data_IF_624155231793
#
_entry.id   IF_624155231793
#
_cell.length_a   1.000
_cell.length_b   1.000
_cell.length_c   1.000
_cell.angle_alpha   90.00
_cell.angle_beta   90.00
_cell.angle_gamma   90.00
#
_symmetry.space_group_name_H-M   'P 1'
#
loop_
_entity.id
_entity.type
_entity.pdbx_description
1 polymer ?
#
# COMPACT_ATOMS: atom_id res chain seq x y z
N UNK A 1 13.53 13.98 0.03
CA UNK A 1 13.50 13.06 -1.09
C UNK A 1 12.63 12.00 -0.55
N UNK A 2 12.88 10.90 0.63
CA UNK A 2 12.42 10.38 1.05
C UNK A 2 10.43 10.10 1.33
N UNK A 3 10.41 11.51 1.96
CA UNK A 3 9.08 11.78 2.26
C UNK A 3 7.73 12.53 1.06
N UNK A 4 8.39 12.93 0.02
CA UNK A 4 7.43 13.12 -1.31
C UNK A 4 7.70 11.63 -1.57
N UNK A 5 8.55 10.91 -1.51
CA UNK A 5 7.92 9.44 -2.59
C UNK A 5 7.00 8.94 -1.77
N UNK A 6 7.26 8.14 -0.51
CA UNK A 6 6.12 8.05 0.96
C UNK A 6 5.04 8.65 0.21
N UNK A 7 4.78 10.33 -0.34
CA UNK A 7 3.51 10.42 -0.29
C UNK A 7 2.70 10.50 -1.28
N UNK A 8 3.97 10.67 -2.51
CA UNK A 8 3.22 9.98 -3.99
C UNK A 8 3.02 8.53 -3.86
N UNK A 9 3.70 7.64 -2.84
CA UNK A 9 3.37 6.01 -3.14
C UNK A 9 2.03 5.87 -2.50
N UNK A 10 2.13 6.69 -1.50
CA UNK A 10 0.26 6.76 -1.11
C UNK A 10 -0.82 7.33 -1.62
N UNK A 11 -0.61 7.93 -2.39
CA UNK A 11 -1.54 8.52 -3.42
C UNK A 11 -1.80 7.97 -4.81
N UNK A 12 -0.74 7.50 -5.28
CA UNK A 12 -0.59 5.86 -6.40
C UNK A 12 -1.31 4.46 -5.63
N UNK A 13 -1.31 4.18 -4.34
CA UNK A 13 -1.91 3.18 -3.84
C UNK A 13 -3.79 3.59 -3.39
N UNK A 14 -4.41 4.71 -3.25
CA UNK A 14 -5.17 5.19 -2.57
C UNK A 14 -6.03 5.22 -4.16
N UNK A 15 -5.49 5.35 -5.58
CA UNK A 15 -6.06 5.62 -6.92
C UNK A 15 -6.35 4.31 -7.04
N UNK A 16 -4.88 3.38 -6.68
CA UNK A 16 -5.52 1.86 -7.05
C UNK A 16 -6.65 1.23 -6.42
N UNK A 17 -6.65 1.39 -4.82
CA UNK A 17 -7.52 0.56 -3.89
C UNK A 17 -8.77 1.21 -4.60
N UNK A 18 -9.35 2.33 -5.22
CA UNK A 18 -10.26 2.74 -5.76
C UNK A 18 -11.14 2.34 -6.72
N UNK A 19 -9.93 2.40 -7.65
CA UNK A 19 -10.36 1.65 -9.03
C UNK A 19 -10.25 0.10 -9.43
N UNK A 20 -8.97 -0.23 -8.68
CA UNK A 20 -9.11 -2.19 -8.78
C UNK A 20 -9.84 -3.06 -7.28
N UNK A 21 -11.22 -3.32 -7.10
CA UNK A 21 -11.49 -4.10 -6.16
C UNK A 21 -11.08 -5.01 -5.51
N UNK A 22 -10.31 -4.89 -4.93
CA UNK A 22 -9.10 -6.28 -4.15
C UNK A 22 -10.03 -7.30 -4.21
N UNK A 23 -11.07 -7.80 -3.00
CA UNK A 23 -12.24 -8.33 -2.30
C UNK A 23 -12.86 -8.98 -3.40
N UNK A 24 -13.03 -8.21 -4.13
CA UNK A 24 -14.55 -8.50 -5.32
C UNK A 24 -14.22 -9.00 -6.37
N UNK A 25 -12.56 -9.44 -6.64
CA UNK A 25 -11.98 -9.54 -7.79
C UNK A 25 -12.47 -11.33 -8.22
N UNK A 26 -13.45 -11.34 -9.13
CA UNK A 26 -13.81 -12.81 -9.44
C UNK A 26 -12.93 -13.76 -9.97
N UNK A 27 -12.08 -13.56 -10.45
CA UNK A 27 -10.57 -14.48 -10.34
C UNK A 27 -9.53 -14.20 -9.32
N UNK A 28 -9.76 -15.74 -9.07
CA UNK A 28 -8.72 -16.01 -7.35
C UNK A 28 -7.34 -15.35 -7.81
N UNK A 29 -6.96 -15.85 -9.40
CA UNK A 29 -5.49 -15.25 -9.52
C UNK A 29 -4.85 -13.36 -9.21
N UNK A 30 -6.06 -12.88 -10.35
CA UNK A 30 -6.26 -11.34 -9.85
C UNK A 30 -6.44 -10.33 -8.47
N UNK A 31 -7.70 -11.51 -7.46
CA UNK A 31 -7.66 -11.14 -6.50
C UNK A 31 -6.23 -11.24 -5.28
N UNK A 32 -5.40 -12.45 -5.86
CA UNK A 32 -4.26 -12.84 -5.04
C UNK A 32 -2.96 -11.81 -5.28
N UNK A 33 -2.85 -11.29 -6.36
CA UNK A 33 -2.40 -10.20 -7.28
C UNK A 33 -2.01 -9.02 -6.87
N UNK A 34 -3.48 -8.47 -6.32
CA UNK A 34 -3.60 -7.26 -5.73
C UNK A 34 -3.61 -7.53 -4.78
N UNK A 35 -3.55 -8.37 -3.46
CA UNK A 35 -3.43 -8.99 -2.18
C UNK A 35 -1.77 -8.46 -1.84
N UNK A 36 -1.45 -9.01 -3.00
CA UNK A 36 0.42 -9.27 -2.79
C UNK A 36 0.66 -7.72 -2.92
N UNK A 37 0.32 -7.16 -3.85
CA UNK A 37 0.23 -5.56 -3.96
C UNK A 37 0.33 -4.70 -2.36
N UNK A 38 -0.70 -5.07 -2.32
CA UNK A 38 -1.56 -4.02 -0.91
C UNK A 38 -0.04 -4.42 0.83
N UNK A 39 -0.03 -5.35 0.57
CA UNK A 39 1.14 -5.99 0.98
C UNK A 39 2.48 -6.02 1.21
N UNK A 40 2.77 -5.68 -0.37
CA UNK A 40 4.23 -5.30 -0.49
C UNK A 40 4.38 -3.10 -0.10
N UNK A 41 3.05 -3.03 -0.51
CA UNK A 41 2.98 -1.26 -0.10
C UNK A 41 2.88 -0.83 1.06
N UNK A 42 2.26 -1.71 1.88
CA UNK A 42 2.15 -1.61 3.44
C UNK A 42 4.32 -1.34 3.70
N UNK A 43 4.61 -3.00 3.41
CA UNK A 43 5.64 -3.14 3.95
C UNK A 43 6.77 -1.94 3.70
N UNK A 44 6.35 -0.93 2.49
CA UNK A 44 7.51 0.04 1.79
C UNK A 44 7.33 1.30 2.65
N UNK A 45 5.73 1.47 2.98
CA UNK A 45 5.38 2.86 3.81
C UNK A 45 5.74 2.66 5.26
N UNK A 46 5.70 1.06 6.08
CA UNK A 46 6.45 0.97 7.20
C UNK A 46 8.06 1.06 7.40
N UNK A 47 8.44 0.83 6.20
CA UNK A 47 9.57 0.55 6.40
C UNK A 47 10.28 2.12 6.06
N UNK A 48 9.86 3.01 5.09
CA UNK A 48 9.77 4.19 5.13
C UNK A 48 9.48 5.23 6.23
N UNK A 49 8.85 4.62 6.43
CA UNK A 49 8.53 5.44 7.65
C UNK A 49 9.35 5.37 8.92
N UNK A 50 9.58 4.47 9.27
CA UNK A 50 10.59 3.30 10.34
C UNK A 50 11.59 4.36 9.99
N UNK A 51 12.15 4.16 8.77
CA UNK A 51 13.99 5.15 8.61
C UNK A 51 13.60 6.76 8.68
N UNK A 52 12.56 7.25 8.74
CA UNK A 52 12.48 8.87 9.04
C UNK A 52 11.73 8.61 11.05
N UNK A 53 12.10 7.66 10.97
CA UNK A 53 11.97 7.65 12.80
C UNK A 53 10.03 7.65 13.18
N UNK A 54 9.29 7.63 12.22
CA UNK A 54 7.93 7.71 12.50
C UNK A 54 7.20 6.31 12.61
N UNK A 55 6.62 5.87 13.72
CA UNK A 55 6.40 4.76 14.26
C UNK A 55 4.84 4.74 13.64
N UNK A 56 4.34 3.11 12.98
CA UNK A 56 3.33 2.90 12.57
C UNK A 56 2.48 2.16 13.52
N UNK A 57 0.79 1.93 13.68
CA UNK A 57 -0.02 1.20 13.83
C UNK A 57 -0.79 0.50 12.94
N UNK A 58 -0.97 -1.13 13.55
CA UNK A 58 -1.75 -2.25 12.91
C UNK A 58 -2.95 -1.52 12.69
N UNK A 59 -3.56 -0.28 13.00
CA UNK A 59 -4.71 -0.08 12.46
C UNK A 59 -5.23 1.43 13.18
N UNK A 60 -5.78 2.03 12.43
CA UNK A 60 -5.82 3.91 12.58
C UNK A 60 -7.45 3.64 12.80
#
# INVERSE_FOLDING_TARGET
>A
YLTNYLFELSNLFSTFYNQCPVLKAEEEQVKSSRLLLCDLTARVIDNGLSLLGIRTCERM
#
